data_IF_178135909428
#
_entry.id   IF_178135909428
#
_cell.length_a   1.000
_cell.length_b   1.000
_cell.length_c   1.000
_cell.angle_alpha   90.00
_cell.angle_beta   90.00
_cell.angle_gamma   90.00
#
_symmetry.space_group_name_H-M   'P 1'
#
loop_
_entity.id
_entity.type
_entity.pdbx_description
1 polymer ?
#
# COMPACT_ATOMS: atom_id res chain seq x y z
N UNK A 1 16.23 -25.16 -25.42
CA UNK A 1 15.83 -24.75 -26.23
C UNK A 1 15.23 -23.07 -25.41
N UNK A 2 15.84 -21.74 -25.58
CA UNK A 2 15.03 -20.51 -24.64
C UNK A 2 13.73 -20.11 -25.42
N UNK A 3 12.45 -20.73 -24.13
CA UNK A 3 11.30 -20.15 -24.69
C UNK A 3 11.20 -19.01 -25.27
N UNK A 4 10.83 -18.58 -26.18
CA UNK A 4 10.68 -17.15 -26.99
C UNK A 4 9.31 -16.38 -26.36
N UNK A 5 9.92 -15.82 -25.34
CA UNK A 5 9.06 -15.26 -24.15
C UNK A 5 8.33 -13.53 -24.81
N UNK A 6 7.63 -14.07 -25.96
CA UNK A 6 6.88 -12.86 -26.31
C UNK A 6 5.11 -12.82 -25.93
N UNK A 7 4.66 -11.33 -26.12
CA UNK A 7 3.49 -10.69 -25.58
C UNK A 7 2.60 -11.63 -25.39
N UNK A 8 2.21 -12.93 -26.61
CA UNK A 8 1.24 -13.38 -26.63
C UNK A 8 1.38 -14.17 -25.96
N UNK A 9 2.17 -15.03 -25.28
CA UNK A 9 2.80 -16.36 -24.62
C UNK A 9 2.22 -15.89 -23.09
N UNK A 10 2.29 -14.66 -22.70
CA UNK A 10 2.67 -13.78 -21.37
C UNK A 10 0.70 -13.53 -20.89
N UNK A 11 -0.03 -13.33 -22.24
CA UNK A 11 -1.11 -13.05 -22.32
C UNK A 11 -1.89 -14.24 -22.38
N UNK A 12 -1.77 -15.22 -23.20
CA UNK A 12 -1.81 -16.68 -22.63
C UNK A 12 -1.59 -17.03 -21.40
N UNK A 13 -0.65 -16.78 -20.93
CA UNK A 13 -0.21 -17.17 -19.11
C UNK A 13 -1.13 -16.46 -18.41
N UNK A 14 -1.21 -15.00 -18.72
CA UNK A 14 -2.51 -14.34 -17.57
C UNK A 14 -4.02 -14.70 -17.98
N UNK A 15 -4.34 -15.10 -18.89
CA UNK A 15 -5.19 -15.68 -18.64
C UNK A 15 -5.55 -17.23 -18.28
N UNK A 16 -4.45 -18.39 -18.55
CA UNK A 16 -4.74 -19.46 -17.98
C UNK A 16 -4.60 -19.40 -16.06
N UNK A 17 -3.62 -18.26 -15.84
CA UNK A 17 -3.43 -18.72 -14.37
C UNK A 17 -4.24 -17.67 -13.04
N UNK A 18 -5.15 -16.28 -14.26
CA UNK A 18 -6.09 -15.64 -13.80
C UNK A 18 -7.10 -14.93 -14.00
N UNK A 19 -7.32 -15.73 -15.59
CA UNK A 19 -8.61 -15.29 -16.28
C UNK A 19 -8.53 -14.15 -16.63
N UNK A 20 -7.38 -13.11 -16.31
CA UNK A 20 -7.89 -11.78 -16.96
C UNK A 20 -7.30 -11.52 -18.48
N UNK A 21 -7.69 -11.17 -19.49
CA UNK A 21 -7.73 -11.08 -20.63
C UNK A 21 -6.40 -9.81 -21.25
N UNK A 22 -6.09 -8.71 -20.31
CA UNK A 22 -5.19 -8.12 -20.50
C UNK A 22 -4.57 -7.56 -19.81
N UNK A 23 -3.29 -7.74 -19.38
CA UNK A 23 -2.08 -6.79 -18.18
C UNK A 23 -2.98 -5.11 -18.27
N UNK A 24 -2.67 -4.88 -17.09
CA UNK A 24 -2.80 -3.10 -16.81
C UNK A 24 -1.21 -2.57 -17.51
N UNK A 25 -1.67 -1.27 -16.92
CA UNK A 25 -0.26 -0.48 -17.53
C UNK A 25 0.96 -0.51 -16.60
N UNK A 26 2.22 -1.44 -17.39
CA UNK A 26 3.18 -1.39 -16.81
C UNK A 26 3.51 -2.86 -16.32
N UNK A 27 2.30 -3.36 -16.62
CA UNK A 27 2.27 -5.11 -15.88
C UNK A 27 3.32 -5.84 -16.70
N UNK A 28 2.86 -6.05 -17.96
CA UNK A 28 3.53 -6.95 -18.78
C UNK A 28 5.40 -6.08 -19.14
N UNK A 29 5.63 -4.91 -18.92
CA UNK A 29 6.96 -4.79 -19.03
C UNK A 29 7.70 -5.14 -18.26
N UNK A 30 7.19 -5.12 -16.53
CA UNK A 30 7.87 -5.54 -15.44
C UNK A 30 8.28 -7.19 -15.46
N UNK A 31 6.45 -7.97 -15.98
CA UNK A 31 7.05 -9.20 -16.38
C UNK A 31 7.74 -10.04 -17.00
N UNK A 32 8.06 -9.24 -18.30
CA UNK A 32 8.69 -9.34 -19.20
C UNK A 32 10.25 -9.33 -18.34
N UNK A 33 11.08 -8.19 -17.92
CA UNK A 33 12.01 -7.96 -17.50
C UNK A 33 12.82 -8.78 -16.72
N UNK A 34 11.46 -9.02 -15.20
CA UNK A 34 11.86 -10.42 -14.22
C UNK A 34 12.21 -11.55 -15.45
N UNK A 35 11.38 -12.10 -16.80
CA UNK A 35 11.57 -13.29 -17.06
C UNK A 35 12.95 -13.34 -18.23
N UNK A 36 13.56 -11.91 -18.33
CA UNK A 36 14.76 -11.93 -18.90
C UNK A 36 15.97 -11.54 -17.56
N UNK A 37 15.76 -11.77 -16.54
CA UNK A 37 16.38 -11.87 -15.63
C UNK A 37 17.13 -10.37 -14.98
N UNK A 38 16.27 -9.79 -15.33
CA UNK A 38 16.52 -8.66 -14.90
C UNK A 38 16.05 -7.89 -13.41
N UNK A 39 16.88 -7.80 -12.57
CA UNK A 39 16.27 -6.91 -11.40
C UNK A 39 15.10 -5.74 -11.60
N UNK A 40 14.18 -5.45 -10.65
CA UNK A 40 13.09 -4.84 -10.84
C UNK A 40 12.63 -3.55 -9.94
N UNK A 41 12.67 -2.24 -9.77
CA UNK A 41 12.10 -1.82 -9.19
C UNK A 41 11.09 -1.10 -9.58
N UNK A 42 9.96 -1.40 -9.11
CA UNK A 42 8.40 -1.41 -9.33
C UNK A 42 7.49 -0.60 -8.62
N UNK A 43 7.51 0.55 -9.44
CA UNK A 43 6.74 1.58 -7.99
C UNK A 43 5.14 1.59 -9.29
N UNK A 44 4.16 1.36 -8.29
CA UNK A 44 2.86 1.02 -9.30
C UNK A 44 1.77 1.62 -7.86
N UNK A 45 0.59 2.27 -8.26
CA UNK A 45 -0.45 2.83 -7.25
C UNK A 45 -0.71 1.51 -6.70
N UNK A 46 -1.40 1.85 -5.37
CA UNK A 46 -2.54 0.55 -4.74
C UNK A 46 -3.63 0.68 -5.88
N UNK A 47 -3.57 -0.95 -6.07
CA UNK A 47 -4.82 -1.53 -6.49
C UNK A 47 -4.31 -1.51 -8.09
N UNK A 48 -3.26 -1.14 -8.61
CA UNK A 48 -2.55 -1.38 -9.79
C UNK A 48 -1.91 -2.86 -9.93
N UNK A 49 -2.38 -3.94 -8.98
CA UNK A 49 -2.32 -5.48 -9.36
C UNK A 49 -0.53 -5.65 -9.14
N UNK A 50 -0.02 -5.37 -8.41
CA UNK A 50 1.49 -5.32 -7.85
C UNK A 50 2.00 -6.91 -7.86
N UNK A 51 1.11 -7.66 -7.18
CA UNK A 51 0.98 -8.93 -6.80
C UNK A 51 0.89 -10.10 -8.17
N UNK A 52 0.23 -9.76 -9.31
CA UNK A 52 0.87 -10.43 -10.57
C UNK A 52 1.67 -9.88 -11.21
N UNK A 53 2.51 -9.23 -10.94
CA UNK A 53 4.21 -8.64 -11.81
C UNK A 53 4.78 -9.63 -10.98
N UNK A 54 4.72 -10.18 -9.70
CA UNK A 54 6.08 -11.25 -9.67
C UNK A 54 5.49 -12.65 -9.66
N UNK A 55 4.33 -12.63 -9.09
CA UNK A 55 3.23 -13.72 -9.10
C UNK A 55 3.09 -14.53 -10.87
N UNK A 56 2.90 -13.80 -11.49
CA UNK A 56 2.88 -14.87 -12.72
C UNK A 56 4.54 -15.15 -13.82
N UNK A 57 5.31 -14.38 -13.44
CA UNK A 57 6.63 -14.80 -14.07
C UNK A 57 7.38 -15.65 -12.93
N UNK A 58 7.41 -15.37 -11.95
CA UNK A 58 7.37 -17.11 -10.96
C UNK A 58 6.53 -18.49 -11.11
N UNK A 59 5.69 -18.47 -11.62
CA UNK A 59 4.50 -19.57 -12.74
C UNK A 59 5.73 -19.95 -13.09
N UNK A 60 6.06 -19.12 -14.55
CA UNK A 60 6.78 -19.43 -15.12
C UNK A 60 8.51 -20.04 -15.09
N UNK A 61 8.63 -19.28 -14.13
CA UNK A 61 9.99 -19.80 -13.79
C UNK A 61 10.55 -21.40 -12.78
N UNK A 62 11.83 -21.97 -12.74
CA UNK A 62 11.91 -23.53 -11.84
C UNK A 62 11.90 -22.43 -10.84
N UNK A 63 11.67 -23.54 -9.52
CA UNK A 63 12.14 -23.10 -8.32
C UNK A 63 10.68 -22.26 -7.68
N UNK A 64 11.62 -21.85 -5.36
CA UNK A 64 10.88 -21.41 -4.90
C UNK A 64 10.92 -19.59 -5.17
N UNK A 65 9.82 -18.87 -4.60
CA UNK A 65 9.46 -17.82 -5.29
C UNK A 65 9.55 -17.21 -3.10
N UNK A 66 10.20 -16.63 -2.97
CA UNK A 66 10.65 -16.23 -1.43
C UNK A 66 9.84 -14.73 -1.83
N UNK A 67 8.70 -14.30 -1.08
CA UNK A 67 8.28 -13.45 -1.08
C UNK A 67 8.28 -12.48 0.46
N UNK A 68 9.38 -11.20 0.51
CA UNK A 68 9.37 -10.47 1.73
C UNK A 68 8.13 -9.80 1.94
N UNK A 69 6.99 -9.74 2.84
CA UNK A 69 5.80 -8.77 3.36
C UNK A 69 6.12 -7.94 4.45
N UNK A 70 5.65 -7.02 5.12
CA UNK A 70 5.93 -6.49 6.22
C UNK A 70 4.92 -6.96 7.03
N UNK A 71 3.93 -7.72 6.46
CA UNK A 71 2.71 -7.99 7.19
C UNK A 71 1.78 -9.18 7.44
N UNK A 72 1.67 -10.14 8.07
CA UNK A 72 1.36 -11.37 8.55
C UNK A 72 0.06 -11.66 8.13
N UNK A 73 -1.15 -10.64 7.97
CA UNK A 73 -2.59 -10.59 7.81
C UNK A 73 -2.36 -10.66 5.75
N UNK A 74 -1.63 -9.74 5.33
CA UNK A 74 -1.42 -9.43 3.91
C UNK A 74 -0.69 -11.09 2.99
N UNK A 75 -0.02 -11.39 3.98
CA UNK A 75 1.05 -12.66 3.75
C UNK A 75 -0.09 -13.58 3.43
N UNK A 76 -0.81 -14.18 4.63
CA UNK A 76 -1.87 -14.97 4.89
C UNK A 76 -3.24 -14.94 3.40
N UNK A 77 -3.26 -13.80 3.42
CA UNK A 77 -4.27 -13.30 2.45
C UNK A 77 -3.90 -13.89 1.05
N UNK A 78 -2.59 -13.51 0.82
CA UNK A 78 -2.01 -13.61 -0.32
C UNK A 78 -1.86 -15.12 -0.71
N UNK A 79 -1.64 -16.04 0.35
CA UNK A 79 -0.99 -17.39 0.01
C UNK A 79 -2.37 -18.32 0.07
N UNK A 80 -3.13 -17.89 0.54
CA UNK A 80 -4.74 -18.43 0.59
C UNK A 80 -5.63 -18.17 -0.63
N UNK A 81 -5.29 -17.05 -1.08
CA UNK A 81 -5.67 -16.78 -2.65
C UNK A 81 -5.41 -17.10 -3.69
N UNK A 82 -4.14 -17.77 -3.69
CA UNK A 82 -3.06 -18.56 -4.31
C UNK A 82 -3.10 -19.78 -4.39
N UNK A 83 -3.53 -20.42 -3.34
CA UNK A 83 -4.16 -21.84 -2.68
C UNK A 83 -5.26 -22.44 -3.00
N UNK A 84 -6.45 -21.87 -3.08
CA UNK A 84 -7.82 -21.59 -3.69
C UNK A 84 -7.70 -21.18 -5.14
N UNK A 85 -6.65 -20.71 -6.29
CA UNK A 85 -6.30 -21.25 -7.75
C UNK A 85 -5.44 -22.10 -7.33
N UNK A 86 -5.42 -23.10 -6.66
CA UNK A 86 -4.58 -24.28 -7.09
C UNK A 86 -2.75 -24.46 -6.74
N UNK A 87 -2.61 -22.57 -6.48
CA UNK A 87 -0.93 -22.65 -7.07
C UNK A 87 -0.57 -22.65 -5.70
N UNK A 88 0.35 -23.46 -5.55
CA UNK A 88 0.76 -24.02 -4.22
C UNK A 88 1.76 -22.77 -3.36
N UNK A 89 0.80 -22.12 -2.26
CA UNK A 89 1.76 -20.85 -1.68
C UNK A 89 1.46 -21.48 0.01
N UNK A 90 2.62 -20.84 0.89
CA UNK A 90 2.60 -20.85 1.84
C UNK A 90 3.06 -19.45 2.78
N UNK A 91 2.93 -19.27 4.32
CA UNK A 91 3.14 -17.94 4.73
C UNK A 91 3.94 -18.53 5.86
N UNK A 92 5.06 -17.97 6.28
CA UNK A 92 5.87 -18.07 8.03
C UNK A 92 5.26 -16.91 8.70
N UNK A 93 4.13 -17.23 9.71
CA UNK A 93 4.11 -15.98 10.68
C UNK A 93 4.98 -16.64 12.13
N UNK A 94 4.79 -15.67 13.21
CA UNK A 94 5.26 -16.11 14.67
C UNK A 94 4.55 -16.89 15.27
N UNK A 95 3.22 -16.92 15.25
CA UNK A 95 2.45 -17.66 16.00
C UNK A 95 2.27 -19.32 15.67
N UNK A 96 3.21 -19.51 14.18
CA UNK A 96 3.44 -21.02 14.56
C UNK A 96 4.01 -21.63 15.87
N UNK A 97 3.54 -23.12 15.61
CA UNK A 97 4.06 -24.30 16.29
C UNK A 97 5.40 -24.30 15.30
N UNK A 98 6.37 -24.99 16.41
CA UNK A 98 7.73 -25.59 15.90
C UNK A 98 7.17 -27.00 14.60
N UNK A 99 6.19 -27.67 15.01
CA UNK A 99 5.91 -28.39 14.20
C UNK A 99 5.58 -28.15 12.73
N UNK A 100 4.34 -26.93 12.88
CA UNK A 100 3.80 -26.42 11.39
C UNK A 100 4.78 -25.82 10.81
N UNK A 101 5.82 -25.06 11.30
CA UNK A 101 6.90 -24.07 10.38
C UNK A 101 7.99 -25.20 10.13
N UNK A 102 7.65 -26.22 10.57
CA UNK A 102 9.06 -27.66 9.93
C UNK A 102 8.33 -28.06 9.10
N UNK A 103 6.94 -28.08 8.82
CA UNK A 103 5.97 -29.03 7.78
C UNK A 103 6.12 -27.94 6.78
N UNK A 104 5.95 -26.44 6.95
CA UNK A 104 6.23 -25.79 5.95
C UNK A 104 7.56 -25.75 5.50
N UNK A 105 8.77 -25.78 5.70
CA UNK A 105 9.85 -25.38 5.38
C UNK A 105 10.19 -26.85 4.44
N UNK A 106 9.88 -28.35 5.12
CA UNK A 106 10.20 -28.99 4.48
C UNK A 106 8.94 -29.48 3.18
N UNK A 107 7.98 -28.66 2.89
CA UNK A 107 7.46 -28.98 1.82
C UNK A 107 7.96 -28.22 0.70
N UNK A 108 8.46 -26.43 1.01
CA UNK A 108 8.80 -25.55 -0.22
C UNK A 108 9.78 -26.45 -0.20
N UNK A 109 11.45 -27.20 0.56
CA UNK A 109 12.47 -28.26 0.00
C UNK A 109 12.31 -29.44 -0.90
N UNK A 110 10.77 -29.87 -0.76
CA UNK A 110 10.47 -30.50 -2.05
C UNK A 110 9.63 -30.32 -2.91
N UNK A 111 9.26 -28.83 -2.87
CA UNK A 111 8.88 -28.40 -4.47
C UNK A 111 7.26 -28.64 -4.70
N UNK A 112 6.71 -28.98 -2.94
CA UNK A 112 5.37 -28.59 -2.82
C UNK A 112 4.95 -27.35 -2.90
N UNK A 113 5.92 -26.10 -2.18
CA UNK A 113 5.64 -25.03 -2.70
C UNK A 113 6.57 -23.87 -3.82
N UNK A 114 5.38 -23.15 -4.24
CA UNK A 114 5.83 -22.39 -5.28
C UNK A 114 6.18 -20.51 -4.85
N UNK A 115 5.17 -20.48 -3.74
CA UNK A 115 5.48 -19.10 -2.73
C UNK A 115 5.44 -19.38 -1.60
N UNK A 116 6.66 -18.55 -1.31
CA UNK A 116 7.08 -18.76 0.39
C UNK A 116 6.70 -17.02 1.02
N UNK A 117 5.88 -16.97 1.45
CA UNK A 117 5.35 -15.60 2.04
C UNK A 117 6.05 -15.71 3.70
N UNK A 118 7.06 -14.36 3.64
CA UNK A 118 7.91 -14.49 5.05
C UNK A 118 8.05 -12.63 5.68
N UNK A 119 7.62 -12.59 6.56
CA UNK A 119 8.68 -11.66 7.58
C UNK A 119 9.85 -10.81 7.32
N UNK A 120 10.12 -9.95 7.60
CA UNK A 120 11.66 -9.75 7.38
C UNK A 120 12.24 -10.29 8.61
N UNK A 121 12.04 -10.11 9.55
CA UNK A 121 12.22 -10.53 10.73
C UNK A 121 12.80 -12.45 10.92
N UNK A 122 11.91 -12.89 9.97
CA UNK A 122 12.62 -14.39 9.77
C UNK A 122 14.07 -14.42 9.25
N UNK A 123 14.66 -13.35 8.26
CA UNK A 123 15.61 -13.34 7.47
C UNK A 123 17.21 -13.61 8.07
N UNK A 124 17.17 -13.07 9.82
CA UNK A 124 18.18 -13.20 10.93
C UNK A 124 17.90 -14.54 11.40
N UNK A 125 17.10 -15.89 10.97
CA UNK A 125 16.48 -16.92 11.78
C UNK A 125 17.15 -17.80 11.21
N UNK A 126 18.65 -18.48 11.95
CA UNK A 126 19.45 -19.71 11.33
C UNK A 126 18.67 -20.52 11.23
N UNK A 127 17.89 -21.10 11.73
CA UNK A 127 17.05 -22.35 11.20
C UNK A 127 16.50 -21.65 9.82
N UNK A 128 15.76 -20.93 9.37
CA UNK A 128 15.55 -20.15 8.23
C UNK A 128 16.44 -20.06 7.18
N UNK A 129 17.70 -19.72 7.81
CA UNK A 129 19.27 -19.00 6.60
C UNK A 129 19.12 -20.73 6.16
N UNK A 130 19.57 -21.69 6.59
CA UNK A 130 19.72 -23.13 6.89
C UNK A 130 18.99 -24.34 5.67
N UNK A 131 17.68 -23.72 5.68
CA UNK A 131 16.36 -24.11 4.96
C UNK A 131 16.94 -23.19 3.19
N UNK A 132 16.58 -22.00 3.10
CA UNK A 132 17.00 -21.54 2.18
C UNK A 132 18.46 -21.37 1.54
N UNK A 133 19.27 -21.84 2.24
CA UNK A 133 20.43 -22.73 1.68
C UNK A 133 20.43 -23.84 0.50
N UNK A 134 19.42 -24.84 1.43
CA UNK A 134 18.82 -25.79 0.66
C UNK A 134 18.28 -25.44 -0.38
N UNK A 135 17.12 -24.77 -0.05
CA UNK A 135 16.02 -24.71 -1.34
C UNK A 135 16.82 -23.78 -2.21
N UNK A 136 15.88 -24.19 -3.47
CA UNK A 136 16.11 -23.77 -4.80
C UNK A 136 15.46 -22.24 -5.04
N UNK A 137 15.82 -21.43 -4.60
CA UNK A 137 15.17 -20.18 -4.36
C UNK A 137 15.64 -19.12 -5.71
N UNK A 138 14.61 -19.29 -6.67
CA UNK A 138 14.96 -18.31 -7.67
C UNK A 138 14.77 -16.94 -7.83
N UNK A 139 13.89 -16.45 -7.14
CA UNK A 139 13.47 -14.97 -7.38
C UNK A 139 13.17 -14.74 -5.51
N UNK A 140 13.43 -13.25 -5.30
CA UNK A 140 13.38 -12.62 -3.88
C UNK A 140 12.11 -11.52 -4.46
N UNK A 141 10.87 -11.73 -4.19
CA UNK A 141 10.26 -10.27 -4.51
C UNK A 141 10.12 -9.50 -2.99
N UNK A 142 10.22 -8.56 -3.26
CA UNK A 142 10.41 -7.60 -1.87
C UNK A 142 9.16 -6.68 -2.14
N UNK A 143 7.95 -7.03 -1.57
CA UNK A 143 6.61 -6.17 -1.19
C UNK A 143 7.55 -5.08 0.02
N UNK A 144 6.17 -4.06 -0.76
CA UNK A 144 6.25 -2.72 0.43
C UNK A 144 7.50 -2.41 0.39
N UNK A 145 8.47 -2.25 -0.61
CA UNK A 145 10.44 -1.73 -0.78
C UNK A 145 10.47 -0.60 -0.29
N UNK A 146 9.60 0.46 -0.17
CA UNK A 146 9.78 1.42 0.28
C UNK A 146 10.38 1.56 2.06
N UNK A 147 9.34 0.57 3.09
CA UNK A 147 10.37 -0.16 4.26
C UNK A 147 12.03 -0.39 4.24
N UNK A 148 12.52 -0.10 3.72
CA UNK A 148 13.82 -0.38 3.22
C UNK A 148 14.62 1.13 3.51
N UNK A 149 14.10 2.19 3.02
CA UNK A 149 14.53 2.95 2.76
C UNK A 149 14.05 4.20 4.00
N UNK A 150 15.24 4.66 4.60
CA UNK A 150 14.92 5.31 5.98
C UNK A 150 14.35 6.87 5.62
N UNK A 151 14.43 7.14 4.26
CA UNK A 151 13.47 8.64 3.72
C UNK A 151 12.12 7.96 3.20
N UNK A 152 11.97 6.60 3.46
CA UNK A 152 10.21 6.39 3.36
C UNK A 152 9.55 6.31 4.26
N UNK A 153 8.49 6.59 4.29
CA UNK A 153 7.50 7.05 5.05
C UNK A 153 6.77 6.13 6.36
N UNK A 154 7.58 5.07 6.04
CA UNK A 154 7.18 3.48 6.68
C UNK A 154 8.51 2.46 6.99
N UNK A 155 9.81 3.01 7.40
CA UNK A 155 11.10 2.64 7.58
C UNK A 155 10.87 1.46 8.55
N UNK A 156 11.78 0.34 8.27
CA UNK A 156 11.52 -0.52 9.23
C UNK A 156 13.13 -1.27 9.30
N UNK A 157 13.74 -1.50 10.14
CA UNK A 157 14.83 -1.97 10.76
C UNK A 157 15.46 -3.28 9.96
N UNK A 158 14.33 -4.50 10.10
CA UNK A 158 14.17 -5.75 9.67
C UNK A 158 14.77 -5.57 8.33
N UNK A 159 14.01 -4.74 7.20
CA UNK A 159 14.19 -4.52 5.95
C UNK A 159 15.80 -4.61 5.22
N UNK A 160 16.53 -4.01 5.84
CA UNK A 160 18.33 -4.10 6.20
C UNK A 160 18.92 -5.33 6.21
N UNK A 161 18.35 -6.75 6.31
CA UNK A 161 18.53 -8.01 6.55
C UNK A 161 18.62 -8.31 5.53
N UNK A 162 17.86 -8.00 4.29
CA UNK A 162 17.63 -8.72 3.10
C UNK A 162 19.03 -8.54 1.83
N UNK A 163 20.05 -8.07 2.09
CA UNK A 163 20.82 -7.81 1.17
C UNK A 163 21.48 -8.72 1.93
N UNK A 164 22.05 -9.01 2.88
CA UNK A 164 22.73 -9.55 3.62
C UNK A 164 22.59 -11.16 3.46
N UNK A 165 20.96 -11.02 4.11
CA UNK A 165 20.52 -12.76 3.40
C UNK A 165 20.61 -13.16 1.81
N UNK A 166 20.38 -12.65 1.31
CA UNK A 166 20.46 -12.95 -0.33
C UNK A 166 21.74 -13.40 -0.46
N UNK A 167 22.40 -12.34 0.24
CA UNK A 167 24.47 -12.72 -0.22
C UNK A 167 24.84 -13.99 0.63
N UNK A 168 24.12 -14.32 1.74
CA UNK A 168 24.21 -15.59 2.17
C UNK A 168 23.53 -16.88 1.28
N UNK A 169 22.58 -16.79 0.64
CA UNK A 169 22.58 -17.94 -0.22
C UNK A 169 23.79 -18.49 -1.54
N UNK A 170 23.58 -19.64 -1.77
CA UNK A 170 24.53 -20.35 -2.85
C UNK A 170 24.54 -19.43 -4.20
N UNK A 171 23.34 -19.49 -3.87
CA UNK A 171 23.09 -19.23 -5.60
C UNK A 171 22.45 -17.72 -5.49
N UNK A 172 22.54 -16.88 -6.34
CA UNK A 172 22.08 -15.48 -6.38
C UNK A 172 20.79 -15.14 -7.14
N UNK A 173 19.47 -15.31 -6.43
CA UNK A 173 18.26 -14.97 -6.91
C UNK A 173 18.10 -13.59 -7.45
N UNK A 174 16.93 -13.64 -8.41
CA UNK A 174 16.50 -12.52 -9.18
C UNK A 174 15.97 -11.74 -8.00
N UNK A 175 16.15 -10.63 -7.85
CA UNK A 175 15.69 -9.47 -6.69
C UNK A 175 14.39 -8.58 -7.69
N UNK A 176 13.25 -8.98 -7.06
CA UNK A 176 11.84 -7.90 -7.94
C UNK A 176 11.42 -7.20 -6.52
N UNK A 177 11.73 -5.68 -6.53
CA UNK A 177 11.33 -4.88 -5.38
C UNK A 177 10.15 -4.33 -5.95
N UNK A 178 8.94 -4.12 -5.26
CA UNK A 178 7.79 -3.36 -5.64
C UNK A 178 7.42 -2.64 -4.13
N UNK A 179 6.48 -1.37 -4.53
CA UNK A 179 5.86 -0.39 -3.70
C UNK A 179 4.86 0.42 -4.44
N UNK A 180 3.82 0.93 -3.36
CA UNK A 180 2.79 1.67 -4.45
C UNK A 180 3.49 3.25 -3.83
N UNK A 181 4.45 3.66 -3.30
CA UNK A 181 4.38 4.62 -3.29
C UNK A 181 6.44 4.94 -2.74
N UNK A 182 6.86 5.76 -4.20
CA UNK A 182 8.66 5.82 -3.42
C UNK A 182 8.35 7.04 -4.20
N UNK A 183 9.49 8.49 -3.53
CA UNK A 183 9.84 9.37 -4.55
C UNK A 183 10.81 9.25 -5.11
N UNK A 184 11.30 10.17 -5.91
CA UNK A 184 12.32 10.15 -6.93
C UNK A 184 13.98 9.54 -5.91
N UNK A 185 14.66 10.43 -4.78
CA UNK A 185 14.91 10.01 -3.93
C UNK A 185 15.16 8.59 -3.23
N UNK A 186 13.54 7.96 -2.74
CA UNK A 186 13.33 6.78 -2.42
C UNK A 186 13.65 5.58 -2.93
N UNK A 187 13.33 6.14 -4.35
CA UNK A 187 14.10 4.76 -5.56
C UNK A 187 15.02 4.69 -5.65
N UNK A 188 16.00 5.68 -5.35
CA UNK A 188 17.55 5.47 -5.80
C UNK A 188 18.10 4.56 -4.18
N UNK A 189 17.49 5.02 -3.08
CA UNK A 189 17.73 4.73 -1.50
C UNK A 189 17.28 2.90 -1.82
N UNK A 190 16.36 2.72 -2.47
CA UNK A 190 15.94 1.63 -2.17
C UNK A 190 16.67 0.63 -3.21
N UNK A 191 17.51 0.85 -4.20
CA UNK A 191 17.96 0.44 -5.57
C UNK A 191 19.40 0.45 -4.18
N UNK A 192 20.08 1.30 -3.59
CA UNK A 192 21.56 0.81 -3.06
C UNK A 192 21.31 0.02 -1.61
N UNK A 193 19.98 0.29 -1.23
CA UNK A 193 20.01 -0.65 -0.05
C UNK A 193 20.02 -2.09 -0.18
N UNK A 194 19.05 -2.59 -0.89
CA UNK A 194 18.71 -3.50 -1.86
C UNK A 194 20.12 -4.23 -2.58
N UNK A 195 21.21 -3.64 -2.76
CA UNK A 195 21.94 -4.22 -3.61
C UNK A 195 22.22 -4.23 -5.39
N UNK A 196 21.15 -3.72 -6.09
CA UNK A 196 20.24 -4.40 -6.55
C UNK A 196 20.74 -2.47 -7.99
N UNK A 197 21.92 -2.10 -8.34
CA UNK A 197 22.68 -1.13 -9.08
C UNK A 197 21.94 -1.77 -10.61
N UNK A 198 21.92 -2.54 -10.61
CA UNK A 198 21.39 -2.80 -12.68
C UNK A 198 20.30 -2.35 -12.38
N UNK A 199 18.68 -2.24 -11.56
CA UNK A 199 17.40 -2.62 -11.22
C UNK A 199 16.99 -1.58 -12.61
N UNK A 200 16.04 -2.27 -13.28
CA UNK A 200 14.70 -1.39 -14.21
C UNK A 200 14.22 -0.78 -13.45
N UNK A 201 14.08 0.50 -13.30
CA UNK A 201 13.13 1.28 -12.27
C UNK A 201 11.72 1.52 -13.67
N UNK A 202 10.89 0.97 -12.90
CA UNK A 202 9.62 0.38 -14.09
C UNK A 202 8.22 1.58 -13.04
N UNK A 203 8.14 2.77 -13.29
CA UNK A 203 6.65 3.57 -12.51
C UNK A 203 5.78 3.76 -13.42
N UNK A 204 4.68 3.16 -13.18
CA UNK A 204 3.56 3.22 -13.98
C UNK A 204 2.22 4.54 -13.65
N UNK A 205 2.98 5.14 -12.88
CA UNK A 205 2.07 6.44 -13.06
C UNK A 205 1.40 6.69 -11.49
N UNK A 206 1.43 7.86 -10.85
CA UNK A 206 0.55 8.09 -9.47
C UNK A 206 -0.89 8.35 -9.69
N UNK A 207 -0.99 8.85 -10.71
CA UNK A 207 -2.57 9.32 -10.99
C UNK A 207 -4.34 8.36 -10.84
N UNK A 208 -4.59 8.91 -10.32
CA UNK A 208 -5.97 8.35 -10.13
C UNK A 208 -7.07 9.22 -10.31
N UNK A 209 -7.69 8.76 -11.84
CA UNK A 209 -8.09 10.25 -12.27
C UNK A 209 -9.69 10.34 -11.61
N UNK A 210 -10.34 9.08 -11.22
CA UNK A 210 -11.89 8.44 -10.38
C UNK A 210 -11.23 8.97 -9.28
N UNK A 211 -10.92 9.29 -8.50
CA UNK A 211 -10.73 10.30 -7.25
C UNK A 211 -11.03 11.61 -7.21
N UNK A 212 -11.89 12.11 -5.90
CA UNK A 212 -12.02 13.41 -6.34
C UNK A 212 -11.25 13.88 -4.81
N UNK A 213 -10.26 14.84 -5.05
CA UNK A 213 -9.65 15.54 -3.75
C UNK A 213 -9.98 16.50 -3.34
N UNK A 214 -10.19 16.67 -2.17
CA UNK A 214 -10.81 17.56 -1.13
C UNK A 214 -9.94 18.06 0.18
N UNK A 215 -10.02 18.93 0.02
CA UNK A 215 -9.53 19.53 1.88
C UNK A 215 -10.14 20.53 2.08
N UNK A 216 -10.78 20.20 3.24
CA UNK A 216 -12.47 21.26 4.05
C UNK A 216 -11.11 21.51 5.03
N UNK A 217 -10.93 22.78 5.60
CA UNK A 217 -10.43 23.26 6.02
C UNK A 217 -11.69 23.85 7.79
N UNK A 218 -11.34 23.42 8.50
CA UNK A 218 -12.50 23.61 9.36
C UNK A 218 -12.41 23.56 10.97
N UNK A 219 -12.76 24.04 11.90
CA UNK A 219 -12.44 23.81 13.44
C UNK A 219 -13.62 23.10 14.19
N UNK A 220 -14.42 23.13 13.26
CA UNK A 220 -16.15 21.92 12.84
C UNK A 220 -15.96 20.61 12.31
N UNK A 221 -14.96 19.84 12.97
CA UNK A 221 -14.77 18.63 12.17
C UNK A 221 -16.11 17.52 12.89
N UNK A 222 -16.56 17.73 13.70
CA UNK A 222 -17.77 16.66 13.48
C UNK A 222 -18.98 17.35 12.65
N UNK A 223 -18.96 18.34 12.69
CA UNK A 223 -20.41 18.56 11.86
C UNK A 223 -19.96 18.50 10.76
N UNK A 224 -18.31 18.82 9.72
CA UNK A 224 -18.17 18.63 8.46
C UNK A 224 -18.48 16.96 8.41
N UNK A 225 -18.19 16.22 9.59
CA UNK A 225 -18.02 14.86 8.84
C UNK A 225 -19.56 14.49 8.71
N UNK A 226 -20.68 14.98 9.48
CA UNK A 226 -21.58 14.38 9.40
C UNK A 226 -22.87 14.90 8.55
N UNK A 227 -21.92 16.59 8.38
CA UNK A 227 -22.45 16.79 6.63
C UNK A 227 -21.85 16.22 5.57
N UNK A 228 -20.74 15.42 5.45
CA UNK A 228 -20.37 15.05 4.06
C UNK A 228 -21.22 13.50 4.54
N UNK A 229 -21.20 12.90 5.38
CA UNK A 229 -21.43 11.48 5.81
C UNK A 229 -23.65 11.71 5.21
N UNK A 230 -24.05 12.67 5.33
CA UNK A 230 -25.99 12.59 5.13
C UNK A 230 -25.54 12.66 3.43
N UNK A 231 -24.48 12.73 2.44
CA UNK A 231 -24.29 12.65 1.17
C UNK A 231 -24.47 11.27 0.33
N UNK A 232 -23.74 10.80 1.40
CA UNK A 232 -22.82 9.29 1.25
C UNK A 232 -23.84 7.96 2.05
N UNK A 233 -24.59 8.29 2.42
CA UNK A 233 -25.69 7.33 3.27
C UNK A 233 -25.57 5.58 3.01
N UNK A 234 -25.74 5.28 1.60
CA UNK A 234 -25.81 4.17 1.08
C UNK A 234 -24.37 3.97 0.89
N UNK A 235 -23.45 4.50 0.42
CA UNK A 235 -22.18 4.30 0.11
C UNK A 235 -20.83 3.65 1.24
N UNK A 236 -19.97 2.60 1.03
CA UNK A 236 -19.45 2.48 1.67
C UNK A 236 -18.32 3.02 1.55
N UNK A 237 -17.34 3.36 3.07
CA UNK A 237 -16.30 4.00 2.79
C UNK A 237 -15.65 3.73 4.61
N UNK A 238 -14.31 4.56 4.25
CA UNK A 238 -13.34 4.14 5.56
C UNK A 238 -13.05 6.05 6.15
N UNK A 239 -13.06 5.98 7.62
CA UNK A 239 -12.74 7.44 8.05
C UNK A 239 -11.47 6.93 9.11
N UNK A 240 -10.32 7.94 8.85
CA UNK A 240 -9.35 7.82 9.36
C UNK A 240 -8.74 8.82 10.48
N UNK A 241 -8.45 8.37 11.49
CA UNK A 241 -7.80 9.13 12.74
C UNK A 241 -6.54 8.90 13.10
N UNK A 242 -6.40 9.83 13.91
CA UNK A 242 -5.16 9.74 14.29
C UNK A 242 -5.10 8.72 15.43
N UNK A 243 -5.69 8.84 16.07
CA UNK A 243 -5.70 7.91 17.86
C UNK A 243 -7.09 7.04 18.12
N UNK A 244 -6.44 6.16 18.52
CA UNK A 244 -7.72 5.53 19.43
C UNK A 244 -8.90 5.79 20.07
N UNK A 245 -8.54 7.11 20.67
CA UNK A 245 -9.24 7.68 21.45
C UNK A 245 -10.77 8.33 20.63
N UNK A 246 -9.85 8.80 19.09
CA UNK A 246 -10.48 9.75 18.20
C UNK A 246 -11.59 8.29 17.90
N UNK A 247 -11.05 7.44 17.62
CA UNK A 247 -11.64 6.39 16.42
C UNK A 247 -12.85 5.86 17.51
N UNK A 248 -12.96 6.13 18.87
CA UNK A 248 -13.89 5.70 19.87
C UNK A 248 -14.73 6.47 19.48
N UNK A 249 -14.40 7.71 19.48
CA UNK A 249 -14.99 9.05 19.89
C UNK A 249 -16.18 9.10 18.44
N UNK A 250 -15.23 8.86 17.23
CA UNK A 250 -16.07 9.69 15.85
C UNK A 250 -17.14 8.42 15.89
N UNK A 251 -16.63 7.02 15.95
CA UNK A 251 -17.28 5.68 15.76
C UNK A 251 -19.08 6.03 16.56
N UNK A 252 -18.75 6.44 17.70
CA UNK A 252 -19.91 6.52 18.98
C UNK A 252 -20.54 7.38 17.99
N UNK A 253 -20.11 8.78 17.87
CA UNK A 253 -20.90 9.78 16.67
C UNK A 253 -21.60 9.22 15.79
N UNK A 254 -21.26 8.76 15.08
CA UNK A 254 -21.66 8.07 13.56
C UNK A 254 -22.85 7.35 14.18
N UNK A 255 -22.26 5.95 14.84
CA UNK A 255 -23.38 5.62 15.33
C UNK A 255 -24.61 5.66 16.47
N UNK A 256 -24.48 6.98 16.93
CA UNK A 256 -25.80 8.01 17.02
C UNK A 256 -26.28 8.49 16.47
N UNK A 257 -25.47 9.03 15.39
CA UNK A 257 -26.51 9.92 13.98
C UNK A 257 -26.98 8.71 12.69
N UNK A 258 -27.23 7.15 13.39
CA UNK A 258 -27.59 5.85 12.62
C UNK A 258 -26.88 5.59 11.98
N UNK A 259 -26.04 5.70 11.50
CA UNK A 259 -24.80 5.40 10.52
C UNK A 259 -24.83 3.83 10.84
N UNK A 260 -24.14 2.09 10.51
CA UNK A 260 -23.63 1.25 10.94
C UNK A 260 -22.46 1.41 10.38
N UNK A 261 -21.48 1.75 11.59
CA UNK A 261 -20.12 2.02 11.91
C UNK A 261 -19.40 1.24 12.28
N UNK A 262 -18.25 0.56 12.20
CA UNK A 262 -17.16 -0.21 12.98
C UNK A 262 -15.93 0.21 13.11
N UNK A 263 -15.01 -0.15 14.58
CA UNK A 263 -14.20 0.44 14.79
C UNK A 263 -12.74 -0.54 14.67
N UNK A 264 -12.03 -0.13 14.31
CA UNK A 264 -10.54 -0.53 13.87
C UNK A 264 -9.23 0.29 14.52
N UNK A 265 -8.38 -0.33 15.50
CA UNK A 265 -6.96 0.08 15.86
C UNK A 265 -6.47 -0.95 16.43
N UNK A 266 -5.34 -1.01 16.75
CA UNK A 266 -4.14 -1.72 17.59
C UNK A 266 -4.01 -1.88 19.05
N UNK A 267 -5.70 -1.70 19.70
CA UNK A 267 -6.01 -1.26 20.68
C UNK A 267 -7.19 -2.61 20.98
N UNK A 268 -7.44 -3.34 19.86
CA UNK A 268 -8.69 -3.89 19.86
C UNK A 268 -8.26 -5.57 19.93
N UNK A 269 -8.78 -6.74 20.16
CA UNK A 269 -8.28 -8.09 20.28
C UNK A 269 -8.35 -8.30 18.91
N UNK A 270 -6.70 -9.53 18.74
CA UNK A 270 -7.01 -10.23 17.30
C UNK A 270 -8.24 -10.10 16.68
N UNK A 271 -9.29 -11.12 17.74
CA UNK A 271 -10.26 -11.33 17.18
C UNK A 271 -11.67 -10.62 16.46
N UNK A 272 -11.68 -9.19 17.51
CA UNK A 272 -12.02 -8.03 17.32
C UNK A 272 -11.46 -7.68 15.94
N UNK A 273 -10.86 -7.09 16.08
CA UNK A 273 -10.17 -6.92 14.71
C UNK A 273 -10.30 -7.75 13.26
N UNK A 274 -10.39 -9.28 13.01
CA UNK A 274 -11.12 -9.96 12.18
C UNK A 274 -12.29 -9.54 11.88
N UNK A 275 -13.02 -9.80 12.85
CA UNK A 275 -14.45 -9.84 12.87
C UNK A 275 -14.92 -8.38 11.99
N UNK A 276 -13.95 -7.04 12.57
CA UNK A 276 -14.96 -6.12 11.84
C UNK A 276 -14.03 -5.98 10.84
N UNK A 277 -13.07 -6.47 10.08
CA UNK A 277 -12.67 -6.39 8.91
C UNK A 277 -13.00 -7.17 8.07
N UNK A 278 -13.40 -8.47 8.43
CA UNK A 278 -14.46 -9.36 7.82
C UNK A 278 -15.92 -8.97 7.34
N UNK A 279 -16.63 -8.22 8.39
CA UNK A 279 -17.67 -7.34 8.17
C UNK A 279 -17.80 -6.24 7.45
N UNK A 280 -16.80 -5.88 7.32
CA UNK A 280 -16.68 -4.24 5.77
C UNK A 280 -16.16 -4.58 5.15
N UNK A 281 -15.31 -6.15 4.98
CA UNK A 281 -14.82 -6.30 3.85
C UNK A 281 -16.16 -7.36 3.00
N UNK A 282 -16.97 -7.95 3.75
CA UNK A 282 -17.72 -8.90 3.64
C UNK A 282 -19.05 -7.86 2.79
N UNK A 283 -18.96 -6.40 3.05
CA UNK A 283 -19.88 -5.76 2.79
C UNK A 283 -21.41 -5.84 4.15
N UNK A 284 -21.22 -6.46 5.24
CA UNK A 284 -22.14 -6.48 5.99
C UNK A 284 -22.32 -5.10 7.38
N UNK A 285 -21.26 -4.61 7.06
CA UNK A 285 -21.32 -3.14 7.26
C UNK A 285 -20.41 -1.93 6.42
N UNK A 286 -21.13 -0.82 5.97
CA UNK A 286 -20.41 0.15 5.24
C UNK A 286 -19.44 1.01 5.58
N UNK A 287 -19.35 1.46 6.86
CA UNK A 287 -18.55 2.30 7.47
C UNK A 287 -17.56 1.03 8.15
N UNK A 288 -16.20 2.01 7.89
CA UNK A 288 -14.95 1.57 9.19
C UNK A 288 -14.13 3.01 9.77
N UNK A 289 -14.14 2.98 11.08
CA UNK A 289 -13.45 3.91 11.84
C UNK A 289 -12.21 3.50 11.74
N UNK A 290 -11.01 4.08 11.37
CA UNK A 290 -9.98 3.64 11.45
C UNK A 290 -8.50 4.47 12.06
N UNK A 291 -7.46 3.90 12.71
CA UNK A 291 -6.25 4.51 12.91
C UNK A 291 -5.71 4.01 11.35
N UNK A 292 -4.24 4.18 11.00
CA UNK A 292 -3.38 3.68 10.23
C UNK A 292 -3.47 2.03 10.33
N UNK A 293 -3.47 1.36 11.29
CA UNK A 293 -3.45 -0.07 11.41
C UNK A 293 -4.52 -0.43 10.59
N UNK A 294 -5.86 0.02 10.20
CA UNK A 294 -6.55 -0.50 9.32
C UNK A 294 -6.13 0.24 7.54
N UNK A 295 -4.89 -1.26 7.28
CA UNK A 295 -4.64 0.13 6.20
C UNK A 295 -3.79 -1.40 5.00
N UNK A 296 -3.00 -2.01 5.35
CA UNK A 296 -2.43 -2.73 4.46
C UNK A 296 -2.91 -4.31 4.16
N UNK A 297 -2.98 -4.65 3.33
CA UNK A 297 -3.53 -5.93 2.75
C UNK A 297 -5.14 -5.96 2.49
N UNK A 298 -5.96 -4.78 2.92
CA UNK A 298 -7.15 -4.72 2.55
C UNK A 298 -7.78 -4.58 1.01
N UNK A 299 -8.26 -5.66 0.34
CA UNK A 299 -8.65 -5.19 -0.73
C UNK A 299 -10.14 -5.21 -0.87
N UNK A 300 -10.83 -3.95 -0.62
CA UNK A 300 -12.47 -4.23 -1.41
C UNK A 300 -12.12 -2.67 -2.20
N UNK A 301 -12.94 -3.62 -3.42
CA UNK A 301 -13.08 -2.23 -4.83
C UNK A 301 -13.71 -1.62 -4.78
N UNK A 302 -15.25 -1.84 -4.06
CA UNK A 302 -16.05 -0.17 -3.80
C UNK A 302 -16.48 0.32 -2.94
N UNK A 303 -15.41 0.70 -2.32
CA UNK A 303 -14.68 1.88 -1.52
C UNK A 303 -14.87 3.12 -2.16
N UNK A 304 -16.57 3.48 -1.83
CA UNK A 304 -17.06 5.09 -2.26
C UNK A 304 -16.49 6.24 -2.00
N UNK A 305 -16.02 6.38 -0.90
CA UNK A 305 -15.07 7.32 0.23
C UNK A 305 -14.16 6.94 1.05
N UNK A 306 -13.23 7.71 1.39
CA UNK A 306 -11.97 7.85 2.11
C UNK A 306 -12.09 9.16 3.13
N UNK A 307 -12.81 9.56 3.85
CA UNK A 307 -12.14 10.38 5.11
C UNK A 307 -11.55 10.37 5.80
N UNK A 308 -10.42 11.66 6.01
CA UNK A 308 -8.58 11.72 6.75
C UNK A 308 -9.64 12.91 8.19
N UNK A 309 -9.99 12.23 8.99
CA UNK A 309 -10.47 12.90 10.40
C UNK A 309 -9.52 14.01 10.70
N UNK A 310 -8.61 13.46 10.55
CA UNK A 310 -7.36 14.16 11.07
C UNK A 310 -6.56 13.96 9.53
N UNK A 311 -5.56 15.25 9.93
CA UNK A 311 -4.59 15.24 8.75
C UNK A 311 -3.71 14.21 8.88
N UNK A 312 -3.18 13.09 8.07
CA UNK A 312 -1.72 12.19 7.90
C UNK A 312 -0.56 13.02 8.32
N UNK A 313 0.42 12.29 9.33
CA UNK A 313 1.91 12.52 9.20
C UNK A 313 2.47 12.82 7.68
N UNK A 314 2.27 12.70 6.99
CA UNK A 314 2.76 12.59 5.37
C UNK A 314 1.91 12.20 4.47
N UNK A 315 2.43 12.73 3.18
CA UNK A 315 1.83 12.61 2.05
C UNK A 315 1.73 11.28 1.59
N UNK A 316 2.64 10.17 1.64
CA UNK A 316 2.51 9.13 1.33
C UNK A 316 1.53 8.30 1.92
N UNK A 317 1.67 8.23 3.56
CA UNK A 317 0.11 7.65 3.78
C UNK A 317 -0.88 8.15 3.48
N UNK A 318 -0.88 9.47 3.32
CA UNK A 318 -2.34 10.24 2.77
C UNK A 318 -2.57 9.32 1.59
N UNK A 319 -1.77 9.28 0.09
CA UNK A 319 -1.96 9.20 -0.52
C UNK A 319 -2.29 7.27 -0.79
N UNK A 320 -1.57 6.78 0.05
CA UNK A 320 -1.57 5.19 0.20
C UNK A 320 -3.25 4.66 0.66
N UNK A 321 -3.70 5.89 1.80
CA UNK A 321 -5.01 5.53 2.61
C UNK A 321 -5.99 6.09 1.71
N UNK A 322 -6.15 6.85 0.99
CA UNK A 322 -7.36 7.66 -0.16
C UNK A 322 -6.88 6.80 -0.92
N UNK A 323 -5.95 5.88 -1.32
CA UNK A 323 -5.84 4.91 -2.76
C UNK A 323 -6.80 3.62 -3.10
N UNK A 324 -7.33 3.83 -1.22
CA UNK A 324 -8.08 2.43 -1.21
C UNK A 324 -9.50 2.77 -1.61
N UNK A 325 -9.63 4.27 -1.53
CA UNK A 325 -11.28 4.44 -2.53
C UNK A 325 -11.00 4.16 -3.99
N UNK A 326 -12.21 3.55 -4.53
CA UNK A 326 -12.48 3.36 -6.14
C UNK A 326 -11.29 2.86 -6.73
N UNK A 327 -11.18 1.33 -6.32
CA UNK A 327 -10.34 0.68 -6.84
C UNK A 327 -10.69 -0.32 -7.79
N UNK A 328 -11.77 -0.53 -8.04
CA UNK A 328 -13.17 -0.64 -9.25
C UNK A 328 -12.86 0.30 -10.66
N UNK A 329 -12.34 1.09 -10.20
CA UNK A 329 -12.52 2.61 -11.45
C UNK A 329 -13.67 3.41 -11.25
N UNK A 330 -14.46 2.97 -10.86
CA UNK A 330 -15.57 3.78 -10.38
C UNK A 330 -15.67 5.16 -9.35
N UNK A 331 -15.77 6.22 -9.49
CA UNK A 331 -15.70 7.28 -9.40
C UNK A 331 -16.03 7.34 -7.19
N UNK A 332 -14.77 8.27 -7.05
CA UNK A 332 -14.68 7.99 -5.55
C UNK A 332 -14.30 9.12 -4.59
N UNK A 333 -14.57 9.59 -3.52
CA UNK A 333 -14.18 10.62 -2.86
C UNK A 333 -13.56 10.28 -1.99
N UNK A 334 -12.11 11.51 -1.86
CA UNK A 334 -11.14 11.23 -0.77
C UNK A 334 -11.31 12.85 0.12
N UNK A 335 -11.84 13.00 1.24
CA UNK A 335 -11.79 14.20 2.10
C UNK A 335 -11.18 14.06 2.72
N UNK A 336 -10.44 15.23 3.57
CA UNK A 336 -9.48 15.83 4.29
C UNK A 336 -10.01 16.92 5.19
N UNK A 337 -10.50 16.72 6.15
CA UNK A 337 -11.02 17.09 7.27
C UNK A 337 -8.97 17.54 7.74
N UNK A 338 -8.86 19.60 7.69
CA UNK A 338 -7.92 19.86 8.33
C UNK A 338 -8.07 20.91 9.42
N UNK A 339 -7.56 20.91 10.89
CA UNK A 339 -7.17 21.88 11.54
C UNK A 339 -5.61 22.05 12.29
N UNK A 340 -5.64 23.74 12.14
CA UNK A 340 -4.34 23.64 12.69
C UNK A 340 -3.35 22.67 14.09
N UNK A 341 -4.55 22.13 14.73
CA UNK A 341 -3.97 21.38 15.81
C UNK A 341 -3.62 20.30 15.54
N UNK A 342 -4.08 19.58 14.03
CA UNK A 342 -3.45 18.17 13.61
C UNK A 342 -1.92 18.26 13.70
N UNK A 343 -1.57 19.35 13.56
CA UNK A 343 0.13 19.87 13.59
C UNK A 343 0.73 19.55 14.72
N UNK A 344 0.19 19.80 15.73
CA UNK A 344 0.62 19.67 17.22
C UNK A 344 0.20 17.69 17.29
N UNK A 345 -0.58 17.22 16.93
CA UNK A 345 -0.95 16.07 17.71
C UNK A 345 0.02 14.85 16.28
N UNK A 346 0.56 15.39 15.39
CA UNK A 346 1.36 14.52 14.50
C UNK A 346 2.97 15.25 15.01
N UNK A 347 3.12 16.12 15.67
CA UNK A 347 4.63 16.97 15.82
C UNK A 347 4.52 16.33 17.67
N UNK A 348 3.51 15.55 18.32
CA UNK A 348 3.76 14.85 19.62
C UNK A 348 3.81 13.52 19.40
N UNK A 349 3.08 12.49 18.31
CA UNK A 349 3.41 11.58 18.27
C UNK A 349 4.55 11.37 17.40
N UNK A 350 5.23 12.10 16.73
CA UNK A 350 6.82 12.42 16.14
C UNK A 350 7.97 11.79 16.78
N UNK A 351 7.44 13.12 18.26
CA UNK A 351 8.24 13.24 19.20
C UNK A 351 8.29 11.67 20.25
N UNK A 352 7.37 10.97 20.40
CA UNK A 352 7.51 9.61 21.13
C UNK A 352 7.85 8.56 20.53
N UNK A 353 7.73 8.80 19.51
CA UNK A 353 8.22 7.30 18.81
C UNK A 353 9.72 6.70 18.51
N UNK A 354 10.96 7.35 18.32
CA UNK A 354 11.84 7.76 18.21
C UNK A 354 12.86 8.40 18.85
N UNK A 355 14.36 7.94 19.54
CA UNK A 355 14.96 8.51 19.81
C UNK A 355 16.07 9.57 19.15
N UNK A 356 16.13 8.71 17.48
CA UNK A 356 17.13 9.34 16.49
C UNK A 356 16.95 10.67 16.22
N UNK A 357 17.45 11.87 16.43
CA UNK A 357 17.57 13.02 16.03
C UNK A 357 17.03 13.18 14.55
N UNK A 358 18.00 12.84 13.51
CA UNK A 358 18.03 12.65 12.13
C UNK A 358 16.58 12.10 11.61
N UNK A 359 16.11 11.03 12.17
CA UNK A 359 15.01 10.54 11.63
C UNK A 359 13.99 11.39 12.34
N UNK A 360 13.74 12.35 13.26
CA UNK A 360 12.95 12.54 13.59
C UNK A 360 12.97 14.45 13.10
N UNK A 361 13.78 14.82 12.79
CA UNK A 361 13.84 16.14 11.59
C UNK A 361 13.22 15.66 10.43
N UNK A 362 13.88 14.31 9.73
CA UNK A 362 13.50 13.87 8.50
C UNK A 362 11.50 13.72 8.85
N UNK A 363 10.73 12.78 9.63
CA UNK A 363 9.41 13.28 9.76
C UNK A 363 8.65 14.48 9.89
N UNK A 364 9.48 15.58 10.77
CA UNK A 364 9.07 16.69 10.72
C UNK A 364 8.89 17.39 9.39
N UNK A 365 10.16 17.25 8.24
CA UNK A 365 10.26 17.64 7.24
C UNK A 365 9.29 17.12 6.05
N UNK A 366 8.54 15.77 6.50
CA UNK A 366 7.28 15.11 6.12
C UNK A 366 6.31 15.58 6.07
N UNK A 367 5.87 15.93 7.49
CA UNK A 367 5.08 16.87 8.45
C UNK A 367 4.31 18.03 7.16
N UNK A 368 5.25 18.71 7.47
CA UNK A 368 5.88 20.26 6.83
C UNK A 368 5.11 20.10 5.11
N UNK A 369 5.77 18.88 4.27
CA UNK A 369 5.31 18.69 2.95
C UNK A 369 3.69 18.28 3.08
N UNK A 370 2.94 17.77 4.02
CA UNK A 370 1.51 17.62 4.56
C UNK A 370 0.85 18.96 4.61
N UNK A 371 1.74 19.25 5.47
CA UNK A 371 0.50 21.23 6.02
C UNK A 371 0.88 21.84 4.66
N UNK A 372 1.68 21.52 3.67
CA UNK A 372 1.57 22.97 2.67
C UNK A 372 0.43 22.33 1.41
N UNK A 373 0.59 21.05 1.64
CA UNK A 373 -0.41 20.09 0.82
C UNK A 373 -1.84 20.48 0.81
N UNK A 374 -2.25 20.86 2.52
CA UNK A 374 -3.36 20.94 3.53
C UNK A 374 -3.64 22.49 2.80
N UNK A 375 -2.72 23.09 3.00
CA UNK A 375 -2.84 25.25 2.87
C UNK A 375 -2.77 25.77 1.45
N UNK A 376 -2.30 24.73 -0.01
CA UNK A 376 -2.16 25.15 -0.99
C UNK A 376 -3.39 25.53 -1.64
N UNK A 377 -3.67 26.63 -2.75
CA UNK A 377 -4.66 27.06 -3.10
C UNK A 377 -4.20 26.28 -4.57
N UNK A 378 -3.34 25.46 -4.90
CA UNK A 378 -2.80 24.98 -6.60
C UNK A 378 -3.64 23.54 -6.39
N UNK A 379 -4.14 23.14 -7.58
CA UNK A 379 -4.37 21.88 -7.84
C UNK A 379 -4.00 20.76 -6.84
N UNK A 380 -4.76 20.67 -6.19
CA UNK A 380 -4.57 19.22 -5.03
C UNK A 380 -3.78 18.00 -5.94
N UNK A 381 -5.08 17.80 -7.04
CA UNK A 381 -3.92 16.11 -7.83
C UNK A 381 -2.97 16.79 -8.37
N UNK A 382 -2.11 17.48 -8.75
CA UNK A 382 -1.23 18.42 -9.48
C UNK A 382 0.24 18.48 -7.89
N UNK A 383 0.01 18.91 -7.45
CA UNK A 383 0.82 18.46 -6.18
C UNK A 383 1.03 17.48 -5.56
N UNK A 384 -0.06 16.67 -5.35
CA UNK A 384 0.65 14.79 -5.04
C UNK A 384 1.36 14.25 -6.22
N UNK A 385 1.16 14.54 -7.70
CA UNK A 385 1.47 14.41 -8.36
C UNK A 385 2.78 14.53 -8.63
N UNK A 386 3.50 15.97 -8.44
CA UNK A 386 4.89 16.62 -8.51
C UNK A 386 5.86 15.88 -7.27
N UNK A 387 4.95 15.99 -5.84
CA UNK A 387 5.61 15.04 -5.14
C UNK A 387 6.68 13.89 -4.96
N UNK A 388 5.10 13.27 -6.43
CA UNK A 388 5.86 11.88 -6.53
C UNK A 388 6.38 11.39 -7.60
N UNK A 389 6.96 13.22 -7.85
CA UNK A 389 8.05 13.14 -9.29
C UNK A 389 7.34 13.19 -10.88
N UNK A 390 6.33 13.03 -11.11
CA UNK A 390 5.16 13.23 -12.06
C UNK A 390 5.41 14.87 -12.45
N UNK A 391 5.52 15.00 -13.32
CA UNK A 391 5.49 16.41 -14.50
C UNK A 391 3.79 16.70 -14.53
N UNK A 392 3.16 16.97 -14.56
CA UNK A 392 1.74 17.53 -14.66
C UNK A 392 1.59 19.67 -15.17
N UNK A 393 1.51 19.83 -16.23
CA UNK A 393 1.45 20.91 -16.62
C UNK A 393 -0.65 21.70 -16.60
N UNK A 394 -1.14 20.70 -16.37
CA UNK A 394 -2.60 20.72 -16.16
C UNK A 394 -3.37 21.12 -14.92
N UNK A 395 -4.71 21.72 -14.73
CA UNK A 395 -5.19 21.29 -13.56
C UNK A 395 -6.03 20.22 -13.85
N UNK A 396 -6.37 19.94 -12.88
CA UNK A 396 -6.98 18.21 -12.80
C UNK A 396 -8.43 19.01 -12.97
N UNK A 397 -9.44 19.84 -12.61
CA UNK A 397 -10.92 19.46 -12.48
C UNK A 397 -11.72 18.96 -12.18
N UNK A 398 -10.82 17.65 -11.45
CA UNK A 398 -11.41 16.68 -10.74
C UNK A 398 -10.84 17.18 -9.58
N UNK A 399 -10.93 18.23 -8.28
CA UNK A 399 -10.34 18.30 -7.51
C UNK A 399 -11.24 19.75 -6.67
N UNK A 400 -11.03 19.89 -4.94
CA UNK A 400 -11.97 20.85 -4.37
C UNK A 400 -11.47 22.51 -4.57
N UNK A 401 -9.94 22.72 -4.87
CA UNK A 401 -9.35 23.70 -5.87
C UNK A 401 -9.84 24.03 -6.66
N UNK A 402 -9.92 22.79 -7.68
CA UNK A 402 -10.36 23.27 -9.35
C UNK A 402 -11.85 23.66 -9.31
N UNK A 403 -12.69 22.92 -8.55
CA UNK A 403 -14.11 23.00 -8.40
C UNK A 403 -14.16 24.88 -7.79
N UNK A 404 -13.56 25.35 -6.82
CA UNK A 404 -13.54 26.45 -6.59
C UNK A 404 -12.99 27.53 -7.51
N UNK A 405 -11.88 27.21 -8.20
CA UNK A 405 -11.58 27.68 -8.87
C UNK A 405 -12.90 28.45 -10.36
N UNK A 406 -13.19 27.01 -10.82
CA UNK A 406 -14.65 27.56 -11.58
C UNK A 406 -15.78 28.05 -11.39
N UNK A 407 -16.11 28.11 -10.16
CA UNK A 407 -17.09 28.95 -9.15
C UNK A 407 -16.72 30.09 -9.34
N UNK A 408 -15.63 30.57 -8.71
CA UNK A 408 -15.11 31.75 -8.58
C UNK A 408 -14.97 32.59 -10.26
N UNK A 409 -14.53 32.30 -11.58
CA UNK A 409 -14.48 32.40 -12.82
C UNK A 409 -16.15 32.54 -13.08
N UNK A 410 -16.86 31.77 -12.89
CA UNK A 410 -18.34 32.17 -13.51
C UNK A 410 -18.45 33.12 -12.17
N UNK A 411 -18.27 33.71 -11.57
CA UNK A 411 -18.76 34.46 -10.37
C UNK A 411 -18.50 36.11 -10.86
N UNK A 412 -17.22 36.53 -11.46
CA UNK A 412 -16.86 37.13 -12.56
C UNK A 412 -17.42 37.41 -13.78
N UNK A 413 -17.80 36.41 -14.18
CA UNK A 413 -18.61 36.48 -15.62
C UNK A 413 -19.90 37.03 -15.62
N UNK A 414 -20.56 37.09 -14.39
CA UNK A 414 -21.67 37.22 -13.78
C UNK A 414 -22.22 38.75 -13.56
N UNK A 415 -21.21 39.87 -13.10
CA UNK A 415 -20.59 40.62 -12.95
C UNK A 415 -20.69 41.90 -13.78
N UNK A 416 -21.09 41.95 -15.22
CA UNK A 416 -21.11 42.38 -16.09
C UNK A 416 -23.19 42.83 -16.32
#
# INVERSE_FOLDING_TARGET
MARIIDSDFLHRALQHFYGYSSFRTGQEEIISEILHGQPVLAVLPTGAGKSICFQLPSLLLKGVTLVISPLISLMKDQAEALTARGIPAAYLDSSMSSNEYGRVLHAALNKQCKFLYVAPERLVNQQFIDFARQAYITMVAVDEAHCVSQWGHSFRKEYYNIPDFIQALPAKPLVAAFTATATPDVRLDIIKRLGIPEAKIVVTGFDRPNLHFAVQRTQDKERSLLEFMRKHKKDCGVVYCATRNKVESVTQLLRRQGFSALRYHAGLTPEERRENQNAFVGGSVPLIVATNAFGMGIDKPDVRFVVHYNMPKDIESYYQEAGRAGRDGLPAECLLLYDKADIAVNTYLIGHDQPDLTWKEHELHLLSKMTNYCNTSSCLRKVLLEYFGEKTTSQCNNCGNCDVNKNASWRKFLKF
#
